data_IF_776815632950
#
_entry.id   IF_776815632950
#
_cell.length_a   1.000
_cell.length_b   1.000
_cell.length_c   1.000
_cell.angle_alpha   90.00
_cell.angle_beta   90.00
_cell.angle_gamma   90.00
#
_symmetry.space_group_name_H-M   'P 1'
#
loop_
_entity.id
_entity.type
_entity.pdbx_description
1 polymer ?
#
# COMPACT_ATOMS: atom_id res chain seq x y z
N UNK A 1 -10.96 -13.19 22.24
CA UNK A 1 -11.11 -12.88 21.20
C UNK A 1 -12.65 -13.35 20.49
N UNK A 2 -13.11 -14.44 20.73
CA UNK A 2 -14.56 -14.73 21.14
C UNK A 2 -15.87 -13.66 21.14
N UNK A 3 -15.19 -12.93 22.71
CA UNK A 3 -15.85 -12.04 22.92
C UNK A 3 -16.24 -10.99 22.12
N UNK A 4 -14.98 -10.09 21.61
CA UNK A 4 -15.09 -9.57 20.31
C UNK A 4 -15.70 -9.91 19.50
N UNK A 5 -15.95 -11.13 18.90
CA UNK A 5 -16.74 -11.36 17.46
C UNK A 5 -17.96 -11.59 18.46
N UNK A 6 -18.44 -12.08 19.35
CA UNK A 6 -19.93 -11.84 20.03
C UNK A 6 -20.24 -10.44 19.87
N UNK A 7 -19.40 -9.33 20.47
CA UNK A 7 -20.28 -7.99 20.03
C UNK A 7 -19.92 -7.26 18.59
N UNK A 8 -19.33 -8.01 17.64
CA UNK A 8 -19.72 -7.65 16.45
C UNK A 8 -21.45 -8.30 15.75
N UNK A 9 -21.59 -8.62 17.26
CA UNK A 9 -23.81 -9.27 16.42
C UNK A 9 -23.32 -10.71 16.95
N UNK A 10 -25.09 -11.15 16.73
CA UNK A 10 -25.20 -12.30 16.65
C UNK A 10 -25.09 -12.90 15.49
N UNK A 11 -25.12 -12.37 14.63
CA UNK A 11 -25.44 -12.83 12.85
C UNK A 11 -23.54 -13.68 12.63
N UNK A 12 -22.77 -12.56 12.94
CA UNK A 12 -21.27 -12.77 12.54
C UNK A 12 -20.86 -13.46 13.83
N UNK A 13 -21.36 -13.97 14.79
CA UNK A 13 -20.77 -14.93 16.13
C UNK A 13 -21.20 -16.50 15.46
N UNK A 14 -22.92 -16.74 15.18
CA UNK A 14 -22.99 -17.80 14.43
C UNK A 14 -22.13 -18.51 13.33
N UNK A 15 -21.97 -17.37 12.47
CA UNK A 15 -21.30 -17.56 11.43
C UNK A 15 -19.86 -18.20 11.45
N UNK A 16 -18.93 -16.68 11.74
CA UNK A 16 -17.12 -16.70 11.70
C UNK A 16 -16.63 -18.22 12.76
N UNK A 17 -16.40 -18.86 12.14
CA UNK A 17 -15.02 -19.92 12.91
C UNK A 17 -13.53 -19.55 12.72
N UNK A 18 -12.91 -19.23 13.87
CA UNK A 18 -11.80 -19.18 14.14
C UNK A 18 -10.85 -19.72 13.75
N UNK A 19 -10.15 -19.94 12.71
CA UNK A 19 -8.98 -21.17 11.99
C UNK A 19 -7.44 -21.13 13.31
N UNK A 20 -7.07 -19.79 13.07
CA UNK A 20 -5.88 -19.63 13.57
C UNK A 20 -5.94 -17.90 14.32
N UNK A 21 -5.13 -18.17 15.57
CA UNK A 21 -4.65 -17.13 16.15
C UNK A 21 -3.62 -16.76 17.01
N UNK A 22 -2.77 -15.62 16.29
CA UNK A 22 -1.41 -15.21 17.18
C UNK A 22 -1.01 -13.91 17.16
N UNK A 23 -0.86 -13.47 18.17
CA UNK A 23 0.11 -12.41 18.71
C UNK A 23 1.12 -12.27 18.24
N UNK A 24 1.76 -11.40 17.48
CA UNK A 24 2.55 -10.77 16.90
C UNK A 24 3.36 -9.75 18.21
N UNK A 25 5.04 -9.82 18.09
CA UNK A 25 5.69 -9.32 19.12
C UNK A 25 5.26 -7.74 19.19
N UNK A 26 5.17 -6.73 19.89
CA UNK A 26 5.38 -5.73 19.94
C UNK A 26 6.26 -5.03 19.83
N UNK A 27 5.78 -3.78 18.57
CA UNK A 27 7.23 -3.07 17.76
C UNK A 27 7.80 -1.74 19.02
N UNK A 28 6.61 -1.39 20.28
CA UNK A 28 6.94 -0.38 20.54
C UNK A 28 6.56 -0.75 22.02
N UNK A 29 7.74 -0.56 23.24
CA UNK A 29 7.73 -1.04 24.58
C UNK A 29 6.83 0.21 25.05
N UNK A 30 5.62 -1.14 26.03
CA UNK A 30 4.99 -0.36 26.56
C UNK A 30 3.28 -0.81 25.97
N UNK A 31 3.48 -1.10 24.23
CA UNK A 31 2.34 -1.15 23.80
C UNK A 31 2.12 -2.41 23.03
N UNK A 32 0.80 -2.75 23.11
CA UNK A 32 0.36 -4.35 23.15
C UNK A 32 0.83 -4.77 21.90
N UNK A 33 1.13 -5.59 21.09
CA UNK A 33 1.55 -7.05 20.01
C UNK A 33 0.34 -6.24 19.15
N UNK A 34 -0.02 -6.27 17.98
CA UNK A 34 -1.15 -6.69 17.13
C UNK A 34 -1.37 -7.95 16.85
N UNK A 35 -2.36 -8.48 17.34
CA UNK A 35 -3.45 -9.73 17.19
C UNK A 35 -3.77 -10.17 15.65
N UNK A 36 -3.47 -11.70 14.69
CA UNK A 36 -3.41 -11.76 14.27
C UNK A 36 -4.19 -12.85 13.88
N UNK A 37 -5.82 -12.84 13.23
CA UNK A 37 -6.55 -13.71 13.07
C UNK A 37 -6.59 -14.50 11.61
N UNK A 38 -6.97 -15.74 11.31
CA UNK A 38 -6.93 -16.29 10.58
C UNK A 38 -8.44 -16.98 10.58
N UNK A 39 -9.15 -16.67 9.51
CA UNK A 39 -11.01 -17.11 9.37
C UNK A 39 -10.68 -17.71 8.46
N UNK A 40 -11.89 -19.06 8.40
CA UNK A 40 -11.59 -20.34 7.11
C UNK A 40 -11.90 -19.87 5.95
N UNK A 41 -12.93 -18.45 6.33
CA UNK A 41 -13.36 -18.26 4.43
C UNK A 41 -12.96 -16.61 4.31
N UNK A 42 -13.07 -15.92 3.38
CA UNK A 42 -12.84 -14.94 3.04
C UNK A 42 -14.29 -13.71 3.22
N UNK A 43 -15.80 -14.88 3.41
CA UNK A 43 -16.47 -13.98 3.63
C UNK A 43 -16.54 -13.70 4.79
N UNK A 44 -16.20 -14.45 5.72
CA UNK A 44 -16.68 -14.22 7.17
C UNK A 44 -15.16 -13.23 7.35
N UNK A 45 -14.26 -12.89 6.93
CA UNK A 45 -13.39 -11.69 6.68
C UNK A 45 -14.42 -10.47 6.43
N UNK A 46 -14.82 -10.65 5.42
CA UNK A 46 -16.21 -9.49 4.82
C UNK A 46 -16.89 -9.28 5.56
N UNK A 47 -17.99 -10.03 6.31
CA UNK A 47 -18.63 -9.99 7.17
C UNK A 47 -18.34 -9.43 8.40
N UNK A 48 -17.08 -9.59 9.19
CA UNK A 48 -16.47 -8.98 10.57
C UNK A 48 -16.24 -7.80 9.72
N UNK A 49 -15.31 -7.35 8.90
CA UNK A 49 -14.79 -6.18 8.39
C UNK A 49 -16.05 -4.78 7.75
N UNK A 50 -17.26 -5.60 7.61
CA UNK A 50 -17.99 -4.78 7.26
C UNK A 50 -19.11 -4.46 8.97
N UNK A 51 -19.06 -5.43 9.80
CA UNK A 51 -19.79 -5.06 11.12
C UNK A 51 -18.69 -4.42 12.18
N UNK A 52 -17.60 -4.31 11.95
CA UNK A 52 -16.72 -3.78 12.52
C UNK A 52 -17.18 -2.00 13.11
N UNK A 53 -17.88 -1.30 12.52
CA UNK A 53 -18.25 -0.13 13.27
C UNK A 53 -18.92 -0.37 14.72
N UNK A 54 -19.86 -1.36 14.87
CA UNK A 54 -20.36 -1.72 16.13
C UNK A 54 -19.17 -2.10 17.10
N UNK A 55 -18.37 -1.69 17.28
CA UNK A 55 -17.58 -1.93 18.24
C UNK A 55 -17.39 -0.57 18.78
N UNK A 56 -17.61 0.43 17.99
CA UNK A 56 -17.31 1.75 18.24
C UNK A 56 -18.25 2.26 19.45
N UNK A 57 -19.40 1.58 19.30
CA UNK A 57 -20.10 1.82 20.30
C UNK A 57 -20.07 1.43 21.85
N UNK A 58 -19.48 0.33 21.94
CA UNK A 58 -19.04 -0.39 22.69
C UNK A 58 -18.18 -0.01 23.85
N UNK A 59 -18.33 0.64 25.07
CA UNK A 59 -17.10 1.13 25.92
C UNK A 59 -15.89 -0.06 26.17
N UNK A 60 -15.91 -0.82 26.19
CA UNK A 60 -14.79 -1.66 26.54
C UNK A 60 -13.89 -2.07 25.10
N UNK A 61 -14.23 -1.80 23.73
CA UNK A 61 -13.45 -2.02 22.54
C UNK A 61 -13.70 -0.68 21.75
N UNK A 62 -14.34 0.68 22.03
CA UNK A 62 -14.75 1.74 20.99
C UNK A 62 -12.70 1.79 21.04
N UNK A 63 -11.50 1.54 21.10
CA UNK A 63 -10.03 1.65 20.99
C UNK A 63 -9.65 0.96 20.11
N UNK A 64 -10.79 -0.39 19.77
CA UNK A 64 -10.19 -1.33 19.44
C UNK A 64 -10.40 -1.08 18.02
N UNK A 65 -9.20 -1.05 16.79
CA UNK A 65 -9.09 -1.31 15.60
C UNK A 65 -8.84 -2.73 14.46
N UNK A 66 -9.85 -3.13 13.96
CA UNK A 66 -10.23 -4.29 13.18
C UNK A 66 -9.99 -3.76 11.76
N UNK A 67 -8.85 -4.49 11.19
CA UNK A 67 -8.36 -3.93 10.37
C UNK A 67 -7.87 -5.28 9.02
N UNK A 68 -8.40 -5.49 7.73
CA UNK A 68 -7.69 -6.57 6.81
C UNK A 68 -6.38 -6.29 6.93
N UNK A 69 -5.79 -8.03 6.78
CA UNK A 69 -4.30 -8.03 6.96
C UNK A 69 -3.89 -7.53 5.21
N UNK A 70 -2.97 -6.42 5.75
CA UNK A 70 -2.01 -6.17 4.17
C UNK A 70 -0.96 -6.42 3.86
N UNK A 71 -0.06 -7.03 2.56
CA UNK A 71 0.96 -6.96 2.50
C UNK A 71 1.86 -5.50 3.06
N UNK A 72 2.83 -5.48 2.63
CA UNK A 72 3.94 -4.30 3.33
C UNK A 72 3.83 -3.58 2.02
N UNK A 73 4.11 -3.86 0.70
CA UNK A 73 3.41 -3.50 -0.55
C UNK A 73 2.16 -2.78 -0.82
N UNK A 74 1.01 -3.67 -0.53
CA UNK A 74 -0.33 -2.87 -0.36
C UNK A 74 -0.25 -1.64 0.64
N UNK A 75 0.60 -1.96 1.99
CA UNK A 75 0.23 -0.46 2.68
C UNK A 75 1.01 0.49 2.03
N UNK A 76 2.36 0.04 1.31
CA UNK A 76 3.43 1.80 0.72
C UNK A 76 2.40 1.73 -0.47
N UNK A 77 1.49 1.36 -1.28
CA UNK A 77 0.65 1.87 -2.34
C UNK A 77 -0.42 2.25 -1.39
N UNK A 78 -1.06 2.24 -0.99
CA UNK A 78 -2.11 2.74 -0.50
C UNK A 78 -2.00 3.94 0.00
N UNK A 79 -0.69 3.90 1.06
CA UNK A 79 -0.12 5.84 1.52
C UNK A 79 0.18 6.33 0.71
N UNK A 80 0.70 5.83 -0.58
CA UNK A 80 1.23 7.03 -1.20
C UNK A 80 0.48 7.37 -1.75
N UNK A 81 -0.93 6.58 -2.27
CA UNK A 81 -1.89 7.05 -2.86
C UNK A 81 -2.84 8.01 -1.88
N UNK A 82 -2.88 7.34 -1.07
CA UNK A 82 -3.49 8.58 -0.05
C UNK A 82 -2.97 10.02 -0.02
N UNK A 83 -1.81 9.88 0.18
CA UNK A 83 -0.56 11.23 0.33
C UNK A 83 -1.21 12.50 -1.00
N UNK A 84 -1.21 11.12 -2.55
CA UNK A 84 -0.83 11.99 -3.41
C UNK A 84 -2.76 12.49 -3.39
N UNK A 85 -3.83 11.81 -3.08
CA UNK A 85 -5.12 12.47 -3.08
C UNK A 85 -5.41 13.51 -1.76
N UNK A 86 -4.57 13.82 -0.98
CA UNK A 86 -4.86 14.51 -0.15
C UNK A 86 -4.15 16.35 -0.87
N UNK A 87 -3.25 15.87 -1.53
CA UNK A 87 -2.75 17.48 -2.72
C UNK A 87 -3.50 17.57 -3.90
N UNK A 88 -3.88 16.92 -4.26
CA UNK A 88 -5.27 17.01 -5.13
C UNK A 88 -5.74 18.16 -5.14
N UNK A 89 -6.35 19.15 -5.81
CA UNK A 89 -7.41 20.03 -5.51
C UNK A 89 -8.82 19.08 -6.02
N UNK A 90 -9.81 18.80 -4.95
CA UNK A 90 -11.24 18.60 -4.91
C UNK A 90 -10.71 16.78 -4.41
N UNK A 91 -9.34 15.96 -4.02
CA UNK A 91 -9.07 15.23 -4.12
C UNK A 91 -9.82 14.03 -2.71
N UNK A 92 -10.59 14.92 -1.59
CA UNK A 92 -11.56 14.01 -0.79
C UNK A 92 -12.32 13.45 -1.28
N UNK A 93 -13.12 13.91 -2.26
CA UNK A 93 -13.92 13.36 -2.89
C UNK A 93 -13.47 12.06 -3.52
N UNK A 94 -12.35 11.42 -3.62
CA UNK A 94 -11.98 9.84 -3.50
C UNK A 94 -11.63 9.14 -2.71
N UNK A 95 -12.23 7.93 -3.30
CA UNK A 95 -11.85 6.47 -1.94
C UNK A 95 -10.95 5.95 -2.65
N UNK A 96 -9.75 4.70 -2.08
CA UNK A 96 -9.07 4.09 -2.11
C UNK A 96 -9.79 2.61 -1.86
N UNK A 97 -10.14 1.94 -2.67
CA UNK A 97 -10.47 0.21 -2.14
C UNK A 97 -9.84 -0.42 -1.63
N UNK A 98 -9.91 -1.49 -1.62
CA UNK A 98 -9.38 -2.55 -1.02
C UNK A 98 -8.22 -3.26 -2.14
N UNK A 99 -8.78 -3.17 -3.13
CA UNK A 99 -8.17 -3.80 -4.52
C UNK A 99 -7.11 -2.89 -4.82
N UNK A 100 -7.17 -1.39 -4.36
CA UNK A 100 -5.89 -0.29 -4.77
C UNK A 100 -6.89 0.42 -6.09
N UNK A 101 -7.97 0.27 -6.02
CA UNK A 101 -8.44 1.11 -7.36
C UNK A 101 -9.53 2.31 -6.95
N UNK A 102 -9.52 3.63 -7.62
CA UNK A 102 -9.77 4.96 -6.67
C UNK A 102 -11.42 5.23 -7.56
N UNK A 103 -12.08 5.60 -6.45
CA UNK A 103 -13.40 5.32 -6.74
C UNK A 103 -13.83 7.04 -6.06
N UNK A 104 -14.68 7.36 -6.99
CA UNK A 104 -15.69 9.11 -6.44
C UNK A 104 -16.45 8.30 -4.98
N UNK A 105 -16.53 9.61 -4.08
CA UNK A 105 -17.39 9.46 -2.80
C UNK A 105 -18.50 10.00 -3.54
N UNK A 106 -19.33 8.85 -4.19
CA UNK A 106 -21.01 9.74 -3.97
C UNK A 106 -21.22 10.09 -2.50
N UNK A 107 -22.01 11.67 -2.08
CA UNK A 107 -22.37 11.61 -0.71
C UNK A 107 -23.33 10.61 -1.09
N UNK A 108 -23.39 10.20 0.32
CA UNK A 108 -24.65 9.07 0.62
C UNK A 108 -26.11 9.74 0.38
N UNK A 109 -26.76 10.52 0.29
CA UNK A 109 -28.10 10.86 -0.70
C UNK A 109 -27.92 10.54 -2.19
N UNK A 110 -28.90 10.19 -2.28
CA UNK A 110 -29.42 10.61 -3.47
C UNK A 110 -28.72 9.27 -4.38
N UNK A 111 -30.06 8.21 -4.54
CA UNK A 111 -30.26 7.61 -5.65
C UNK A 111 -29.35 7.40 -7.19
N UNK A 112 -28.83 6.99 -7.59
CA UNK A 112 -28.53 7.10 -9.11
C UNK A 112 -28.28 8.43 -10.23
N UNK A 113 -27.79 9.80 -9.19
CA UNK A 113 -27.42 10.22 -10.66
C UNK A 113 -26.26 9.98 -11.15
N UNK A 114 -26.22 9.96 -12.44
CA UNK A 114 -25.17 9.99 -12.99
C UNK A 114 -25.30 11.13 -13.20
N UNK A 115 -23.28 10.97 -12.49
CA UNK A 115 -22.63 12.48 -13.02
C UNK A 115 -22.19 12.58 -14.28
N UNK A 116 -22.88 13.12 -15.50
CA UNK A 116 -22.43 13.36 -16.63
C UNK A 116 -21.17 14.32 -16.34
N UNK A 117 -20.05 13.77 -16.11
CA UNK A 117 -18.40 13.95 -16.45
C UNK A 117 -18.39 14.52 -17.70
N UNK A 118 -18.35 15.61 -18.41
CA UNK A 118 -18.07 15.70 -20.22
C UNK A 118 -17.29 14.58 -20.81
N UNK A 119 -17.85 13.48 -21.36
CA UNK A 119 -16.99 12.07 -21.79
C UNK A 119 -15.79 12.58 -22.25
N UNK A 120 -15.99 13.83 -23.25
CA UNK A 120 -14.52 14.25 -23.92
C UNK A 120 -13.50 14.03 -23.72
N UNK A 121 -13.40 13.78 -21.79
CA UNK A 121 -12.04 13.85 -21.27
C UNK A 121 -11.41 12.70 -21.02
N UNK A 122 -12.54 11.54 -21.47
CA UNK A 122 -12.35 10.08 -21.13
C UNK A 122 -11.78 9.47 -22.39
N UNK A 123 -12.86 9.75 -23.24
CA UNK A 123 -12.24 9.34 -24.96
C UNK A 123 -10.97 9.97 -24.95
N UNK A 124 -10.39 11.36 -24.61
CA UNK A 124 -9.06 11.58 -25.01
C UNK A 124 -7.63 11.05 -24.07
N UNK A 125 -7.93 10.02 -22.83
CA UNK A 125 -6.90 9.40 -22.01
C UNK A 125 -6.99 7.61 -22.55
N UNK A 126 -8.65 7.54 -23.32
CA UNK A 126 -8.44 6.13 -23.93
C UNK A 126 -7.86 6.29 -24.58
N UNK A 127 -7.92 6.85 -26.22
CA UNK A 127 -7.31 7.25 -26.69
C UNK A 127 -5.37 7.43 -27.04
N UNK A 128 -4.72 7.59 -26.09
CA UNK A 128 -3.68 7.66 -25.48
C UNK A 128 -2.99 6.64 -24.46
N UNK A 129 -3.67 5.97 -24.14
CA UNK A 129 -3.35 5.09 -23.08
C UNK A 129 -3.56 3.66 -24.19
N UNK A 130 -2.27 2.99 -24.27
CA UNK A 130 -2.59 1.69 -25.21
C UNK A 130 -2.94 0.69 -24.00
N UNK A 131 -4.42 0.41 -24.53
CA UNK A 131 -5.13 -0.71 -23.99
C UNK A 131 -4.28 -2.18 -24.15
N UNK A 132 -3.39 -2.63 -23.21
CA UNK A 132 -3.15 -4.02 -23.78
C UNK A 132 -3.83 -4.97 -23.05
N UNK A 133 -4.56 -5.90 -24.26
CA UNK A 133 -5.64 -6.54 -24.14
C UNK A 133 -4.75 -7.68 -23.52
N UNK A 134 -5.79 -8.73 -22.06
CA UNK A 134 -5.01 -9.44 -21.16
C UNK A 134 -5.21 -10.60 -21.66
N UNK A 135 -5.91 -11.15 -22.79
CA UNK A 135 -6.35 -12.22 -23.23
C UNK A 135 -5.29 -12.57 -24.61
N UNK A 136 -4.93 -11.73 -24.53
CA UNK A 136 -3.26 -12.73 -25.16
C UNK A 136 -2.00 -13.27 -24.32
N UNK A 137 -1.98 -14.24 -24.14
CA UNK A 137 -0.66 -14.71 -23.42
C UNK A 137 0.35 -14.34 -23.68
N UNK A 138 1.21 -13.16 -23.09
CA UNK A 138 2.12 -12.66 -23.48
C UNK A 138 3.36 -13.36 -22.94
N UNK A 139 4.25 -14.05 -23.71
CA UNK A 139 5.49 -14.87 -23.02
C UNK A 139 6.34 -14.28 -23.28
N UNK A 140 6.47 -12.67 -22.92
CA UNK A 140 7.40 -11.98 -22.60
C UNK A 140 7.15 -10.83 -21.44
N UNK A 141 7.39 -10.95 -20.18
CA UNK A 141 7.28 -9.76 -19.11
C UNK A 141 8.52 -8.72 -19.77
N UNK A 142 7.10 -8.00 -20.13
CA UNK A 142 7.82 -6.01 -20.12
C UNK A 142 8.15 -6.02 -19.21
N UNK A 143 9.89 -6.57 -19.34
CA UNK A 143 10.65 -5.42 -18.36
C UNK A 143 10.73 -3.87 -18.67
N UNK A 144 9.65 -3.44 -17.67
CA UNK A 144 9.85 -1.67 -17.93
C UNK A 144 11.15 -1.42 -18.19
N UNK A 145 11.36 -0.98 -19.75
CA UNK A 145 12.64 -0.06 -20.52
C UNK A 145 12.76 0.95 -19.19
N UNK A 146 13.60 0.95 -18.34
CA UNK A 146 13.92 1.86 -17.48
C UNK A 146 14.13 3.29 -18.08
N UNK A 147 12.78 4.00 -18.13
CA UNK A 147 13.09 5.50 -18.39
C UNK A 147 14.09 5.90 -17.81
N UNK A 148 14.94 6.65 -18.70
CA UNK A 148 16.18 7.44 -18.01
C UNK A 148 17.68 6.50 -17.34
N UNK A 149 18.00 5.44 -18.12
CA UNK A 149 19.09 5.25 -17.84
C UNK A 149 20.20 4.86 -19.29
N UNK A 150 20.13 6.51 -19.79
CA UNK A 150 21.21 6.36 -20.77
C UNK A 150 23.16 5.91 -20.45
N UNK A 151 23.45 6.05 -21.41
CA UNK A 151 24.93 5.07 -21.70
C UNK A 151 25.87 6.34 -20.61
N UNK A 152 25.83 7.45 -20.77
CA UNK A 152 26.42 8.52 -19.83
C UNK A 152 26.22 8.15 -18.34
N UNK A 153 24.75 8.07 -17.90
CA UNK A 153 24.44 7.36 -16.58
C UNK A 153 25.06 6.08 -16.06
N UNK A 154 25.18 5.19 -17.21
CA UNK A 154 25.53 4.18 -16.76
C UNK A 154 27.03 4.13 -17.07
N UNK A 155 27.86 5.08 -17.65
CA UNK A 155 29.44 5.28 -17.37
C UNK A 155 29.78 6.48 -16.28
N UNK A 156 29.10 6.64 -15.61
CA UNK A 156 29.05 7.53 -14.31
C UNK A 156 28.95 6.89 -13.26
N UNK A 157 27.73 5.65 -13.75
CA UNK A 157 27.80 4.68 -12.03
C UNK A 157 28.95 4.04 -12.03
N UNK A 158 29.24 3.30 -12.85
CA UNK A 158 30.19 2.33 -12.97
C UNK A 158 31.80 2.90 -12.36
N UNK A 159 32.07 4.48 -13.51
CA UNK A 159 33.11 4.91 -12.57
C UNK A 159 32.76 5.56 -10.73
N UNK A 160 31.81 5.46 -10.60
CA UNK A 160 31.42 5.88 -9.12
C UNK A 160 32.00 4.44 -8.41
N UNK A 161 31.27 3.27 -8.92
CA UNK A 161 31.39 2.10 -7.84
C UNK A 161 32.89 1.89 -7.93
N UNK A 162 33.49 1.57 -9.11
CA UNK A 162 34.95 1.89 -9.07
C UNK A 162 36.13 2.34 -8.26
N UNK A 163 35.55 3.78 -8.50
CA UNK A 163 36.30 4.61 -6.93
C UNK A 163 35.74 4.19 -5.41
N UNK A 164 34.26 3.90 -5.64
CA UNK A 164 33.80 3.14 -3.87
C UNK A 164 34.90 2.21 -3.64
N UNK A 165 34.71 1.17 -4.89
CA UNK A 165 35.62 0.06 -4.38
C UNK A 165 36.65 0.21 -4.13
N UNK A 166 37.53 1.27 -4.36
CA UNK A 166 39.34 1.16 -4.50
C UNK A 166 39.28 2.29 -2.75
N UNK A 167 38.18 3.03 -2.31
CA UNK A 167 38.35 3.57 -1.00
C UNK A 167 37.99 2.38 0.05
N UNK A 168 36.85 1.62 -0.19
CA UNK A 168 36.70 0.65 0.85
C UNK A 168 37.96 -0.76 0.64
N UNK A 169 38.26 -0.81 -0.05
CA UNK A 169 39.63 -1.93 -0.25
C UNK A 169 40.86 -0.82 0.53
N UNK A 170 40.85 0.19 0.28
CA UNK A 170 42.29 0.94 0.58
C UNK A 170 42.73 0.69 2.06
N UNK A 171 43.60 -0.08 2.95
CA UNK A 171 43.90 -0.01 4.13
C UNK A 171 45.42 0.96 4.43
N UNK A 172 45.62 1.41 3.91
CA UNK A 172 46.51 2.51 4.07
C UNK A 172 46.18 3.76 4.72
N UNK A 173 47.28 4.79 5.12
CA UNK A 173 47.63 5.86 6.11
C UNK A 173 46.06 6.97 6.23
N UNK A 174 45.84 6.94 7.01
CA UNK A 174 44.39 7.92 6.98
C UNK A 174 44.66 9.24 6.51
N UNK A 175 45.52 9.82 6.30
CA UNK A 175 45.81 11.24 5.55
C UNK A 175 45.05 10.64 4.12
N UNK A 176 45.53 9.82 3.21
CA UNK A 176 45.13 9.43 2.03
C UNK A 176 43.71 8.72 1.99
N UNK A 177 42.83 8.29 3.09
CA UNK A 177 41.62 8.31 3.09
C UNK A 177 40.85 9.46 3.27
N UNK A 178 41.32 10.49 3.68
CA UNK A 178 40.56 11.92 4.11
C UNK A 178 40.56 12.48 2.60
N UNK A 179 41.54 12.08 1.55
CA UNK A 179 41.46 12.93 0.29
C UNK A 179 40.77 12.17 -0.52
N UNK A 180 40.56 10.68 -0.75
CA UNK A 180 39.14 10.10 -0.76
C UNK A 180 37.40 10.46 -0.68
N UNK A 181 37.93 10.82 0.75
CA UNK A 181 36.45 11.69 1.26
C UNK A 181 35.91 13.23 0.64
N UNK A 182 37.04 13.73 0.18
CA UNK A 182 37.24 15.38 0.20
C UNK A 182 36.70 14.59 -1.16
N UNK A 183 36.89 13.95 -2.56
CA UNK A 183 36.56 13.76 -3.76
C UNK A 183 35.49 13.44 -3.62
N UNK A 184 34.61 12.61 -3.04
CA UNK A 184 33.34 12.12 -2.83
C UNK A 184 32.19 13.37 -2.72
N UNK A 185 33.02 14.28 -1.74
CA UNK A 185 31.72 15.38 -1.72
C UNK A 185 31.54 16.97 -2.86
N UNK A 186 32.22 16.65 -3.63
CA UNK A 186 31.84 17.16 -4.83
C UNK A 186 31.21 16.96 -6.20
#
# INVERSE_FOLDING_TARGET
MNDIIHKLGQSVAKEVKIAAVKRLNPRFHGKPGLVKMSLENTDQKILILRNKHKLKTDENYKTVFIQGAKSRIERLIENNTRAILRELPQGNQFRLTGNGRIFGRKTQNNEDSEVDVPINHIDEMNCKIPVYDASRKTRKRHKSSKPFWNEELGQLWNAMRLKEKQFLSFKGRSSTRRRFREEFQH
#
